data_IF_268324441347
#
_entry.id   IF_268324441347
#
_cell.length_a   1.000
_cell.length_b   1.000
_cell.length_c   1.000
_cell.angle_alpha   90.00
_cell.angle_beta   90.00
_cell.angle_gamma   90.00
#
_symmetry.space_group_name_H-M   'P 1'
#
loop_
_entity.id
_entity.type
_entity.pdbx_description
1 polymer ?
#
# COMPACT_ATOMS: atom_id res chain seq x y z
N UNK A 1 29.03 37.39 -42.72
CA UNK A 1 27.94 36.05 -42.85
C UNK A 1 27.83 35.30 -41.35
N UNK A 2 27.00 35.91 -40.47
CA UNK A 2 26.70 35.43 -39.32
C UNK A 2 25.97 34.45 -39.22
N UNK A 3 26.33 32.78 -39.13
CA UNK A 3 25.27 31.56 -39.15
C UNK A 3 24.76 32.12 -37.59
N UNK A 4 23.35 31.98 -37.61
CA UNK A 4 22.52 31.47 -36.76
C UNK A 4 22.21 30.17 -36.47
N UNK A 5 22.49 30.19 -35.39
CA UNK A 5 22.30 28.90 -34.60
C UNK A 5 20.89 28.38 -34.37
N UNK A 6 19.96 28.19 -34.32
CA UNK A 6 18.45 27.85 -33.78
C UNK A 6 19.13 26.42 -33.20
N UNK A 7 18.56 26.72 -31.72
CA UNK A 7 18.60 25.75 -30.33
C UNK A 7 16.74 25.32 -31.20
N UNK A 8 16.79 23.77 -30.74
CA UNK A 8 15.65 23.64 -30.56
C UNK A 8 15.10 23.56 -28.98
N UNK A 9 14.01 24.60 -29.08
CA UNK A 9 13.21 24.38 -28.19
C UNK A 9 12.51 22.90 -27.92
N UNK A 10 12.75 21.82 -26.84
CA UNK A 10 12.17 21.77 -26.09
C UNK A 10 11.29 21.74 -25.78
N UNK A 11 9.93 21.62 -26.25
CA UNK A 11 8.99 21.51 -25.40
C UNK A 11 8.82 19.84 -25.01
N UNK A 12 8.71 20.20 -23.27
CA UNK A 12 9.07 18.81 -22.48
C UNK A 12 6.51 19.40 -22.32
N UNK A 13 6.06 18.55 -23.10
CA UNK A 13 4.76 17.97 -23.07
C UNK A 13 4.62 17.12 -21.31
N UNK A 14 3.80 18.25 -20.80
CA UNK A 14 3.65 17.29 -19.22
C UNK A 14 2.13 16.63 -19.48
N UNK A 15 2.60 15.63 -20.46
CA UNK A 15 0.97 14.66 -20.48
C UNK A 15 0.77 14.62 -19.26
N UNK A 16 -0.48 15.10 -18.46
CA UNK A 16 -0.97 14.81 -17.70
C UNK A 16 -0.99 13.03 -17.25
N UNK A 17 -0.04 12.56 -16.14
CA UNK A 17 -0.08 11.41 -15.69
C UNK A 17 -1.62 10.60 -15.57
N UNK A 18 -2.29 10.23 -16.36
CA UNK A 18 -4.11 9.55 -16.48
C UNK A 18 -3.26 7.92 -15.21
N UNK A 19 -3.90 7.77 -14.19
CA UNK A 19 -4.46 6.41 -13.53
C UNK A 19 -4.85 5.73 -14.51
N UNK A 20 -4.15 4.89 -15.03
CA UNK A 20 -4.87 3.49 -15.74
C UNK A 20 -4.46 1.90 -14.86
N UNK A 21 -6.15 1.67 -14.79
CA UNK A 21 -5.93 0.38 -14.33
C UNK A 21 -5.38 -0.87 -15.06
N UNK A 22 -4.55 -1.15 -13.50
CA UNK A 22 -3.88 -2.72 -13.71
C UNK A 22 -4.88 -3.73 -13.79
N UNK A 23 -5.07 -4.36 -14.89
CA UNK A 23 -6.00 -6.09 -14.22
C UNK A 23 -5.82 -6.74 -13.28
N UNK A 24 -5.89 -6.42 -12.54
CA UNK A 24 -6.31 -7.65 -11.39
C UNK A 24 -7.37 -7.88 -10.95
N UNK A 25 -8.10 -9.17 -11.69
CA UNK A 25 -8.46 -10.29 -11.90
C UNK A 25 -8.72 -10.90 -10.75
N UNK A 26 -9.11 -10.74 -9.63
CA UNK A 26 -9.17 -11.62 -8.33
C UNK A 26 -10.48 -12.70 -9.05
N UNK A 27 -10.28 -13.47 -9.68
CA UNK A 27 -11.26 -14.60 -10.09
C UNK A 27 -10.99 -15.55 -9.05
N UNK A 28 -11.52 -15.23 -8.09
CA UNK A 28 -11.77 -16.20 -6.24
C UNK A 28 -12.72 -15.60 -5.72
N UNK A 29 -13.82 -15.72 -5.26
CA UNK A 29 -14.83 -15.59 -4.26
C UNK A 29 -14.27 -15.08 -2.94
N UNK A 30 -13.48 -14.50 -2.76
CA UNK A 30 -12.89 -13.62 -1.73
C UNK A 30 -12.83 -12.17 -1.99
N UNK A 31 -14.27 -12.01 -2.26
CA UNK A 31 -14.45 -10.26 -1.56
C UNK A 31 -14.61 -10.40 0.15
N UNK A 32 -13.74 -9.77 0.47
CA UNK A 32 -13.89 -9.18 1.66
C UNK A 32 -15.48 -8.54 1.81
N UNK A 33 -16.29 -9.26 2.86
CA UNK A 33 -17.62 -9.15 2.71
C UNK A 33 -17.69 -8.18 3.94
N UNK A 34 -18.56 -6.94 3.65
CA UNK A 34 -17.90 -5.88 5.21
C UNK A 34 -19.18 -6.72 6.03
N UNK A 35 -18.47 -6.47 7.71
CA UNK A 35 -19.08 -7.28 8.28
C UNK A 35 -20.47 -6.56 8.73
N UNK A 36 -21.28 -7.09 9.37
CA UNK A 36 -23.09 -6.88 9.50
C UNK A 36 -23.31 -5.72 10.30
N UNK A 37 -22.24 -4.80 11.12
CA UNK A 37 -22.72 -3.77 12.01
C UNK A 37 -21.61 -2.75 12.32
N UNK A 38 -21.21 -1.71 10.68
CA UNK A 38 -20.53 -0.58 11.13
C UNK A 38 -22.09 -0.07 11.44
N UNK A 39 -21.81 1.00 12.39
CA UNK A 39 -22.49 2.51 12.42
C UNK A 39 -22.90 3.01 11.56
N UNK A 40 -24.14 3.35 10.76
CA UNK A 40 -24.56 3.69 9.55
C UNK A 40 -24.47 5.81 10.03
N UNK A 41 -23.60 5.86 9.55
CA UNK A 41 -23.42 7.59 8.76
C UNK A 41 -24.18 8.03 7.72
N UNK A 42 -24.84 8.81 6.98
CA UNK A 42 -25.20 8.84 6.31
C UNK A 42 -24.44 8.67 5.20
N UNK A 43 -24.54 6.74 4.21
CA UNK A 43 -23.78 6.72 3.13
C UNK A 43 -24.19 7.30 2.35
N UNK A 44 -23.82 8.51 1.47
CA UNK A 44 -24.16 8.59 0.33
C UNK A 44 -23.58 7.42 -0.55
N UNK A 45 -25.11 6.75 -1.13
CA UNK A 45 -25.23 5.98 -2.40
C UNK A 45 -24.56 6.82 -3.60
N UNK A 46 -24.83 7.53 -4.55
CA UNK A 46 -24.75 8.70 -5.11
C UNK A 46 -23.13 8.62 -5.79
N UNK A 47 -22.11 8.36 -6.26
CA UNK A 47 -20.92 7.90 -6.73
C UNK A 47 -20.67 10.17 -6.76
N UNK A 48 -21.63 10.72 -7.16
CA UNK A 48 -21.68 12.33 -7.71
C UNK A 48 -22.18 12.89 -6.46
N UNK A 49 -23.03 12.49 -5.56
CA UNK A 49 -22.61 13.25 -4.50
C UNK A 49 -21.73 13.60 -3.38
N UNK A 50 -21.08 12.41 -3.66
CA UNK A 50 -19.55 11.95 -2.78
C UNK A 50 -18.44 12.57 -3.59
N UNK A 51 -18.55 12.94 -4.50
CA UNK A 51 -17.79 13.96 -5.45
C UNK A 51 -17.74 15.53 -4.81
N UNK A 52 -19.20 15.48 -4.86
CA UNK A 52 -19.60 17.17 -4.61
C UNK A 52 -18.95 17.29 -3.25
N UNK A 53 -19.30 16.73 -1.91
CA UNK A 53 -18.58 16.92 -0.87
C UNK A 53 -17.40 16.96 -0.51
N UNK A 54 -16.80 15.61 -0.65
CA UNK A 54 -15.32 15.67 -0.58
C UNK A 54 -14.62 17.14 -1.52
N UNK A 55 -14.90 17.54 -2.79
CA UNK A 55 -14.35 18.77 -3.34
C UNK A 55 -14.89 20.06 -2.98
N UNK A 56 -15.86 19.47 -1.95
CA UNK A 56 -16.14 21.41 -1.18
C UNK A 56 -15.02 21.62 -0.35
N UNK A 57 -15.26 20.19 0.70
CA UNK A 57 -14.08 19.78 1.76
C UNK A 57 -12.99 20.46 1.39
N UNK A 58 -12.45 19.78 0.25
CA UNK A 58 -10.92 20.02 -0.56
C UNK A 58 -10.32 21.58 -0.91
N UNK A 59 -11.74 22.46 -1.18
CA UNK A 59 -11.60 23.85 -1.25
C UNK A 59 -11.54 24.43 0.23
N UNK A 60 -11.98 23.99 1.50
CA UNK A 60 -12.12 24.74 2.62
C UNK A 60 -10.82 24.18 3.19
N UNK A 61 -10.63 23.12 3.31
CA UNK A 61 -8.99 22.06 3.77
C UNK A 61 -7.98 23.04 3.08
N UNK A 62 -7.76 23.21 1.61
CA UNK A 62 -6.58 23.84 1.18
C UNK A 62 -6.35 25.42 1.30
N UNK A 63 -7.63 25.60 1.54
CA UNK A 63 -7.49 27.34 1.36
C UNK A 63 -7.15 27.92 3.02
N UNK A 64 -6.94 26.90 3.44
CA UNK A 64 -6.01 27.31 5.16
C UNK A 64 -5.25 26.69 4.96
N UNK A 65 -5.06 25.54 4.82
CA UNK A 65 -3.80 24.52 4.68
C UNK A 65 -2.54 24.97 3.95
N UNK A 66 -2.82 25.36 2.96
CA UNK A 66 -1.90 25.74 2.06
C UNK A 66 -1.36 27.21 2.28
N UNK A 67 -1.64 28.35 3.19
CA UNK A 67 -0.88 29.56 3.46
C UNK A 67 0.19 28.57 4.69
N UNK A 68 -0.04 28.08 5.00
CA UNK A 68 0.68 27.06 6.88
C UNK A 68 1.85 26.32 5.80
N UNK A 69 1.38 25.62 5.08
CA UNK A 69 2.50 24.57 4.31
C UNK A 69 2.99 24.97 3.34
N UNK A 70 3.26 26.31 2.40
CA UNK A 70 3.40 26.82 1.44
C UNK A 70 3.88 28.28 1.57
N UNK A 71 3.33 28.96 2.53
CA UNK A 71 3.62 30.64 2.28
C UNK A 71 2.46 31.43 1.21
N UNK A 72 1.67 30.94 0.95
CA UNK A 72 0.82 31.12 0.01
C UNK A 72 -0.29 30.69 -0.19
N UNK A 73 -1.40 31.46 -0.92
CA UNK A 73 -2.98 31.14 -0.74
C UNK A 73 -3.14 30.20 -2.13
N UNK A 74 -4.39 29.52 -1.73
CA UNK A 74 -4.55 28.48 -2.47
C UNK A 74 -5.68 29.50 -3.46
N UNK A 75 -5.26 29.56 -4.67
CA UNK A 75 -6.76 30.08 -5.77
C UNK A 75 -7.23 29.01 -6.74
N UNK A 76 -8.70 29.24 -6.55
CA UNK A 76 -9.28 28.54 -7.22
C UNK A 76 -9.04 27.88 -8.37
N UNK A 77 -9.46 26.76 -8.76
CA UNK A 77 -9.32 26.01 -10.22
C UNK A 77 -10.27 27.16 -11.02
N UNK A 78 -9.38 27.30 -12.20
CA UNK A 78 -10.14 28.09 -13.57
C UNK A 78 -10.86 27.74 -14.52
N UNK A 79 -10.81 26.01 -14.69
CA UNK A 79 -11.31 25.20 -15.44
C UNK A 79 -12.59 24.61 -15.05
N UNK A 80 -12.51 24.48 -13.60
CA UNK A 80 -13.41 23.87 -12.80
C UNK A 80 -13.25 22.17 -12.67
N UNK A 81 -14.44 21.88 -12.17
CA UNK A 81 -14.33 20.56 -12.40
C UNK A 81 -15.65 19.50 -13.26
N UNK A 82 -15.02 18.70 -13.81
CA UNK A 82 -15.43 18.17 -15.25
C UNK A 82 -15.87 16.62 -14.96
N UNK A 83 -16.88 16.34 -14.64
CA UNK A 83 -17.27 14.67 -14.84
C UNK A 83 -17.81 14.77 -16.20
N UNK A 84 -17.23 13.37 -16.92
CA UNK A 84 -17.28 13.06 -18.19
C UNK A 84 -17.50 11.25 -18.09
N UNK A 85 -17.95 11.11 -19.20
CA UNK A 85 -18.12 9.61 -19.51
C UNK A 85 -18.75 9.66 -21.09
N UNK A 86 -18.77 7.95 -21.59
CA UNK A 86 -18.75 7.52 -23.02
C UNK A 86 -19.44 8.42 -23.77
N UNK A 87 -20.91 9.08 -23.56
CA UNK A 87 -21.35 9.67 -24.63
C UNK A 87 -21.65 11.05 -24.15
N UNK A 88 -20.39 12.05 -23.13
CA UNK A 88 -20.44 13.42 -23.05
C UNK A 88 -19.08 13.84 -23.45
N UNK A 89 -19.17 14.97 -23.58
CA UNK A 89 -17.99 15.95 -23.52
C UNK A 89 -17.10 15.84 -23.23
N UNK A 90 -15.83 15.25 -23.52
CA UNK A 90 -14.61 15.29 -23.20
C UNK A 90 -14.12 16.35 -22.27
N UNK A 91 -13.06 16.72 -21.25
CA UNK A 91 -12.72 17.92 -21.00
C UNK A 91 -11.45 18.31 -21.96
N UNK A 92 -11.07 19.52 -22.43
CA UNK A 92 -10.18 19.60 -23.15
C UNK A 92 -8.82 19.75 -22.16
N UNK A 93 -7.37 18.95 -22.63
CA UNK A 93 -6.64 19.11 -21.43
C UNK A 93 -5.42 19.49 -22.81
N UNK A 94 -4.73 20.74 -22.94
CA UNK A 94 -3.71 20.87 -24.03
C UNK A 94 -3.94 21.25 -25.11
N UNK A 95 -3.32 20.90 -25.98
CA UNK A 95 -3.28 21.18 -27.26
C UNK A 95 -4.37 19.62 -28.36
N UNK A 96 -3.77 18.68 -27.79
CA UNK A 96 -4.51 16.98 -28.14
C UNK A 96 -5.71 16.51 -27.57
N UNK A 97 -7.12 16.77 -28.46
CA UNK A 97 -7.78 16.02 -28.14
C UNK A 97 -7.94 15.15 -27.46
N UNK A 98 -8.49 14.86 -26.40
CA UNK A 98 -8.79 13.42 -25.68
C UNK A 98 -9.52 13.00 -26.42
N UNK A 99 -9.46 11.52 -26.36
CA UNK A 99 -10.81 10.61 -26.68
C UNK A 99 -11.07 9.61 -25.26
N UNK A 100 -12.26 9.20 -25.15
CA UNK A 100 -12.76 8.66 -24.31
C UNK A 100 -11.92 7.30 -24.04
N UNK A 101 -11.15 6.30 -25.40
CA UNK A 101 -10.48 5.36 -24.97
C UNK A 101 -9.15 5.56 -24.14
N UNK A 102 -8.98 6.64 -24.00
CA UNK A 102 -7.58 7.27 -23.43
C UNK A 102 -7.70 7.96 -21.69
N UNK A 103 -9.35 8.36 -21.66
CA UNK A 103 -9.28 8.83 -20.17
C UNK A 103 -10.59 7.93 -19.64
N UNK A 104 -10.83 6.77 -20.07
CA UNK A 104 -11.68 5.86 -19.52
C UNK A 104 -10.92 5.19 -18.29
N UNK A 105 -12.55 5.03 -17.68
CA UNK A 105 -12.01 4.53 -16.41
C UNK A 105 -10.68 4.87 -15.38
N UNK A 106 -10.28 6.95 -15.31
CA UNK A 106 -9.85 7.72 -15.16
C UNK A 106 -10.21 9.20 -14.38
N UNK A 107 -9.44 9.84 -13.50
CA UNK A 107 -9.57 11.26 -13.06
C UNK A 107 -7.99 11.39 -13.23
N UNK A 108 -8.23 13.09 -13.35
CA UNK A 108 -7.18 13.59 -13.45
C UNK A 108 -7.19 15.11 -13.56
N UNK A 109 -6.19 15.68 -13.23
CA UNK A 109 -6.10 17.26 -13.38
C UNK A 109 -5.05 17.85 -14.23
N UNK A 110 -5.65 18.43 -15.12
CA UNK A 110 -5.45 19.09 -16.40
C UNK A 110 -4.46 20.72 -16.05
N UNK A 111 -3.07 20.83 -15.49
CA UNK A 111 -2.41 21.68 -15.42
C UNK A 111 -2.68 23.21 -16.46
N UNK A 112 -3.04 22.55 -17.72
CA UNK A 112 -3.24 23.43 -18.90
C UNK A 112 -4.27 24.48 -18.52
N UNK A 113 -5.38 23.90 -18.69
CA UNK A 113 -6.88 24.60 -18.15
C UNK A 113 -7.35 24.84 -16.89
N UNK A 114 -6.11 23.66 -15.76
CA UNK A 114 -6.28 24.15 -14.41
C UNK A 114 -7.77 23.64 -14.19
N UNK A 115 -7.53 22.52 -14.69
CA UNK A 115 -9.27 21.97 -13.78
C UNK A 115 -8.89 20.19 -13.74
N UNK A 116 -10.00 19.82 -12.70
CA UNK A 116 -10.21 18.48 -12.45
C UNK A 116 -10.96 17.43 -13.45
N UNK A 117 -10.84 16.33 -13.89
CA UNK A 117 -12.35 16.18 -14.79
C UNK A 117 -11.99 14.42 -13.99
N UNK A 118 -13.24 13.48 -13.96
CA UNK A 118 -13.13 11.96 -13.68
C UNK A 118 -14.47 11.57 -14.40
N UNK A 119 -13.86 10.20 -14.82
CA UNK A 119 -14.72 9.14 -15.40
C UNK A 119 -16.21 9.02 -14.27
N UNK A 120 -16.98 9.84 -14.39
CA UNK A 120 -18.56 9.61 -13.57
C UNK A 120 -19.46 8.49 -14.16
N UNK A 121 -18.66 7.51 -14.96
CA UNK A 121 -19.69 6.67 -15.13
C UNK A 121 -19.34 4.93 -15.34
N UNK A 122 -17.66 4.53 -15.62
CA UNK A 122 -17.32 3.44 -14.84
C UNK A 122 -16.33 3.72 -13.58
N UNK A 123 -15.85 4.38 -13.74
CA UNK A 123 -14.09 5.15 -12.16
C UNK A 123 -14.84 4.90 -11.38
N UNK A 124 -16.22 6.23 -11.14
CA UNK A 124 -16.33 6.18 -9.33
C UNK A 124 -17.63 5.16 -9.11
N UNK A 125 -18.71 4.48 -9.99
CA UNK A 125 -19.50 3.72 -9.11
C UNK A 125 -18.35 2.44 -8.71
N UNK A 126 -17.22 1.86 -9.47
CA UNK A 126 -16.43 0.65 -9.45
C UNK A 126 -15.76 0.97 -7.73
N UNK A 127 -15.36 2.21 -8.05
CA UNK A 127 -14.70 1.89 -6.48
C UNK A 127 -15.19 2.42 -5.44
N UNK A 128 -16.61 3.10 -5.74
CA UNK A 128 -17.32 3.05 -4.60
C UNK A 128 -18.09 1.49 -4.01
N UNK A 129 -18.40 0.98 -5.17
CA UNK A 129 -18.87 -0.49 -4.69
C UNK A 129 -17.96 -1.55 -4.24
N UNK A 130 -17.03 -1.59 -5.23
CA UNK A 130 -15.51 -2.42 -4.37
C UNK A 130 -14.89 -1.88 -3.13
N UNK A 131 -14.76 -0.49 -2.40
CA UNK A 131 -13.63 0.43 -2.04
C UNK A 131 -14.47 1.56 -0.81
N UNK A 132 -15.80 1.46 -0.78
CA UNK A 132 -16.31 2.65 -0.53
C UNK A 132 -16.43 3.76 -0.84
N UNK A 133 -16.84 4.95 0.14
CA UNK A 133 -16.84 6.86 -0.26
C UNK A 133 -16.30 7.35 -0.17
N UNK A 134 -15.09 6.52 1.16
CA UNK A 134 -13.98 7.62 1.43
C UNK A 134 -12.59 7.03 0.25
N UNK A 135 -12.87 6.05 -0.82
CA UNK A 135 -11.86 5.56 -2.00
C UNK A 135 -12.12 6.98 -2.50
N UNK A 136 -13.51 7.18 -3.30
CA UNK A 136 -13.86 8.17 -3.90
C UNK A 136 -13.22 9.31 -3.55
N UNK A 137 -13.22 9.49 -2.54
CA UNK A 137 -13.13 11.11 -1.88
C UNK A 137 -11.38 11.27 -2.16
N UNK A 138 -10.85 9.99 -1.79
CA UNK A 138 -9.45 9.59 -1.88
C UNK A 138 -8.84 10.25 -2.88
N UNK A 139 -9.39 9.77 -3.90
CA UNK A 139 -9.24 10.01 -6.17
C UNK A 139 -9.63 11.39 -5.96
N UNK A 140 -10.06 11.85 -5.41
CA UNK A 140 -10.53 13.64 -5.54
C UNK A 140 -9.63 14.26 -4.96
N UNK A 141 -9.20 14.31 -3.69
CA UNK A 141 -7.75 14.45 -2.61
C UNK A 141 -7.01 14.22 -3.49
N UNK A 142 -6.24 13.24 -4.13
CA UNK A 142 -5.08 13.12 -5.17
C UNK A 142 -5.02 14.05 -6.31
N UNK A 143 -5.96 14.09 -6.91
CA UNK A 143 -5.91 15.17 -8.16
C UNK A 143 -5.71 16.57 -7.69
N UNK A 144 -6.97 17.19 -6.55
CA UNK A 144 -6.89 18.26 -6.17
C UNK A 144 -5.16 18.42 -5.29
N UNK A 145 -4.28 17.48 -4.99
CA UNK A 145 -3.19 17.80 -4.56
C UNK A 145 -2.12 18.22 -5.96
N UNK A 146 -2.46 17.24 -6.89
CA UNK A 146 -1.91 18.11 -8.20
C UNK A 146 -1.90 19.46 -8.56
N UNK A 147 -3.12 19.81 -8.51
CA UNK A 147 -3.35 21.07 -8.49
C UNK A 147 -2.82 22.41 -6.95
N UNK A 148 -2.60 21.73 -6.16
CA UNK A 148 -1.88 22.14 -5.06
C UNK A 148 -0.22 22.41 -5.03
N UNK A 149 0.23 21.15 -6.10
CA UNK A 149 1.78 21.39 -6.76
C UNK A 149 1.71 22.31 -7.65
N UNK A 150 0.80 22.56 -8.63
CA UNK A 150 0.82 23.69 -9.80
C UNK A 150 0.94 24.92 -8.90
N UNK A 151 0.20 24.99 -8.09
CA UNK A 151 0.33 26.41 -7.35
C UNK A 151 1.36 26.67 -6.58
N UNK A 152 1.85 25.85 -5.78
CA UNK A 152 3.12 25.42 -5.16
C UNK A 152 4.74 26.00 -5.83
N UNK A 153 3.93 25.45 -7.28
CA UNK A 153 5.11 25.25 -8.17
C UNK A 153 6.15 24.22 -8.22
N UNK A 154 5.65 23.17 -7.40
CA UNK A 154 6.26 22.11 -6.95
C UNK A 154 6.98 21.43 -8.31
N UNK A 155 8.17 20.75 -8.55
CA UNK A 155 8.84 19.86 -9.54
C UNK A 155 9.92 19.12 -8.90
N UNK A 156 10.10 17.89 -9.66
CA UNK A 156 10.12 16.48 -10.03
C UNK A 156 9.87 15.48 -10.21
N UNK A 157 10.75 14.38 -10.13
CA UNK A 157 10.13 13.24 -10.89
C UNK A 157 8.80 13.43 -10.78
N UNK A 158 8.31 12.32 -11.81
CA UNK A 158 6.48 11.88 -12.13
C UNK A 158 6.05 11.18 -10.65
N UNK A 159 6.92 10.15 -10.55
CA UNK A 159 6.83 9.26 -9.27
C UNK A 159 6.72 10.28 -8.35
N UNK A 160 7.91 11.05 -7.98
CA UNK A 160 7.60 11.41 -6.68
C UNK A 160 6.62 12.47 -6.27
N UNK A 161 6.17 13.47 -7.35
CA UNK A 161 4.66 14.36 -7.35
C UNK A 161 3.74 13.09 -7.63
N UNK A 162 3.25 12.09 -7.63
CA UNK A 162 2.35 11.06 -7.76
C UNK A 162 2.38 10.74 -6.36
N UNK A 163 3.52 10.17 -5.47
CA UNK A 163 3.82 9.82 -3.91
C UNK A 163 3.28 11.16 -3.50
N UNK A 164 3.93 12.30 -3.66
CA UNK A 164 3.52 13.32 -2.97
C UNK A 164 1.78 14.13 -2.64
N UNK A 165 1.10 13.49 -3.98
CA UNK A 165 -0.17 13.78 -4.27
C UNK A 165 -1.20 12.43 -3.43
N UNK A 166 -0.54 11.78 -3.29
CA UNK A 166 -1.04 10.21 -2.57
C UNK A 166 -0.79 11.00 -1.03
N UNK A 167 0.18 11.36 -0.46
CA UNK A 167 0.40 11.82 1.05
C UNK A 167 -0.28 13.18 1.27
N UNK A 168 -0.39 13.88 0.54
CA UNK A 168 -1.40 14.95 0.92
C UNK A 168 -2.77 14.07 0.44
N UNK A 169 -3.10 13.72 0.20
CA UNK A 169 -4.37 12.55 0.35
C UNK A 169 -4.82 12.54 1.50
N UNK A 170 -3.64 11.67 1.87
CA UNK A 170 -3.38 10.96 3.45
C UNK A 170 -3.66 12.04 4.24
N UNK A 171 -3.20 13.10 4.34
CA UNK A 171 -3.43 14.43 5.39
C UNK A 171 -4.95 14.94 5.50
N UNK A 172 -5.43 15.01 4.18
CA UNK A 172 -6.86 15.11 4.44
C UNK A 172 -7.76 13.98 4.84
N UNK A 173 -7.45 12.68 4.58
CA UNK A 173 -8.06 11.52 4.80
C UNK A 173 -8.23 11.87 6.45
N UNK A 174 -7.11 12.20 7.10
CA UNK A 174 -6.59 12.37 8.73
C UNK A 174 -7.71 13.13 9.02
N UNK A 175 -8.04 14.69 8.57
CA UNK A 175 -8.62 15.72 8.91
C UNK A 175 -10.03 15.39 8.46
N UNK A 176 -10.31 15.15 7.42
CA UNK A 176 -11.59 15.14 6.99
C UNK A 176 -12.76 14.46 7.98
N UNK A 177 -12.94 13.50 9.00
CA UNK A 177 -13.18 12.61 9.61
C UNK A 177 -14.38 13.88 10.41
N UNK A 178 -13.46 14.35 11.39
CA UNK A 178 -13.81 15.58 12.13
C UNK A 178 -14.82 16.52 11.67
N UNK A 179 -14.75 16.47 10.65
CA UNK A 179 -15.95 17.05 9.60
C UNK A 179 -17.01 17.15 9.22
N UNK A 180 -16.74 15.92 8.49
CA UNK A 180 -17.75 14.98 7.57
C UNK A 180 -17.95 13.93 8.14
N UNK A 181 -19.10 14.07 8.56
CA UNK A 181 -19.94 12.45 8.91
C UNK A 181 -19.67 11.59 7.46
N UNK A 182 -19.83 11.82 6.28
CA UNK A 182 -20.06 11.23 5.12
C UNK A 182 -18.53 10.19 5.13
N UNK A 183 -17.78 10.39 5.45
CA UNK A 183 -16.12 9.51 5.19
C UNK A 183 -15.74 9.66 6.59
N UNK A 184 -16.24 7.98 6.51
CA UNK A 184 -15.51 7.48 7.86
C UNK A 184 -14.45 7.04 7.90
N UNK A 185 -13.18 7.26 8.87
CA UNK A 185 -11.92 7.02 9.12
C UNK A 185 -11.57 5.99 10.04
N UNK A 186 -12.51 4.96 10.02
CA UNK A 186 -12.43 3.63 10.84
C UNK A 186 -11.80 2.49 10.19
N UNK A 187 -11.19 1.78 10.90
CA UNK A 187 -10.09 0.90 10.31
C UNK A 187 -10.85 0.70 9.12
N UNK A 188 -11.78 -0.58 8.77
CA UNK A 188 -12.56 -0.77 8.16
C UNK A 188 -12.49 -0.13 6.63
N UNK A 189 -13.02 1.16 6.58
CA UNK A 189 -12.51 2.33 5.60
C UNK A 189 -11.22 2.59 4.98
N UNK A 190 -10.21 2.71 6.52
CA UNK A 190 -8.86 2.88 6.22
C UNK A 190 -8.39 1.53 5.33
N UNK A 191 -8.72 0.57 5.37
CA UNK A 191 -8.05 -0.83 4.67
C UNK A 191 -8.80 -0.86 3.53
N UNK A 192 -10.19 -0.18 3.01
CA UNK A 192 -10.44 -0.38 1.44
C UNK A 192 -9.87 0.90 1.03
N UNK A 193 -9.87 2.25 1.69
CA UNK A 193 -8.80 2.89 0.52
C UNK A 193 -7.27 2.27 0.77
N UNK A 194 -6.71 1.84 1.46
CA UNK A 194 -5.48 0.96 1.12
C UNK A 194 -5.66 0.57 -0.27
N UNK A 195 -6.73 -0.37 -0.22
CA UNK A 195 -6.85 -1.98 -1.55
C UNK A 195 -7.27 -1.14 -2.86
N UNK A 196 -7.89 0.22 -2.36
CA UNK A 196 -8.61 1.24 -3.78
C UNK A 196 -6.84 1.83 -4.05
N UNK A 197 -6.40 2.16 -3.22
CA UNK A 197 -4.43 2.90 -3.64
C UNK A 197 -3.76 1.43 -4.52
N UNK A 198 -3.58 0.16 -3.80
CA UNK A 198 -3.36 -1.04 -4.34
C UNK A 198 -3.57 -1.40 -6.14
N UNK A 199 -5.32 -1.16 -6.04
CA UNK A 199 -5.48 -1.10 -7.43
C UNK A 199 -5.20 -0.24 -8.46
N UNK A 200 -5.06 1.32 -7.84
CA UNK A 200 -4.59 1.85 -8.65
C UNK A 200 -2.77 2.24 -9.25
N UNK A 201 -2.21 1.25 -8.51
CA UNK A 201 -1.11 0.99 -8.78
C UNK A 201 -0.15 1.32 -10.28
N UNK A 202 0.87 1.11 -10.03
CA UNK A 202 1.66 0.82 -11.75
C UNK A 202 1.82 -0.69 -12.20
N UNK A 203 1.55 -0.80 -13.00
CA UNK A 203 2.00 -2.66 -13.64
C UNK A 203 3.29 -2.98 -12.78
N UNK A 204 3.23 -4.12 -12.49
CA UNK A 204 4.58 -5.04 -11.90
C UNK A 204 6.03 -4.60 -13.18
N UNK A 205 7.04 -4.32 -12.71
CA UNK A 205 8.17 -3.88 -12.84
C UNK A 205 8.45 -2.40 -13.51
N UNK A 206 7.30 -1.68 -13.34
CA UNK A 206 7.19 -0.39 -14.40
C UNK A 206 8.36 0.74 -13.40
N UNK A 207 9.73 0.85 -14.43
CA UNK A 207 10.74 1.60 -13.67
C UNK A 207 10.11 3.05 -12.67
N UNK A 208 10.62 3.15 -11.60
CA UNK A 208 10.48 4.47 -10.75
C UNK A 208 10.79 5.90 -11.52
N UNK A 209 11.40 5.85 -12.73
CA UNK A 209 12.16 6.62 -13.86
C UNK A 209 11.06 7.22 -14.77
N UNK A 210 10.12 6.41 -15.13
CA UNK A 210 8.79 5.93 -16.12
C UNK A 210 8.73 7.95 -16.11
N UNK A 211 8.09 8.64 -17.28
CA UNK A 211 7.24 10.15 -16.92
C UNK A 211 5.71 8.98 -16.58
N UNK A 212 5.73 8.14 -16.97
CA UNK A 212 4.32 7.98 -16.26
C UNK A 212 3.91 7.13 -15.16
N UNK A 213 5.20 7.05 -14.30
CA UNK A 213 4.76 6.07 -13.04
C UNK A 213 4.85 7.15 -11.80
N UNK A 214 3.56 6.45 -11.49
CA UNK A 214 2.47 6.66 -10.10
C UNK A 214 3.35 6.05 -8.77
N UNK A 215 4.19 4.73 -8.82
CA UNK A 215 4.62 4.04 -8.27
C UNK A 215 4.15 2.35 -7.81
N UNK A 216 4.91 1.79 -6.91
CA UNK A 216 4.42 0.60 -6.82
C UNK A 216 2.89 0.68 -5.82
N UNK A 217 2.35 -0.54 -4.89
CA UNK A 217 1.45 -0.42 -3.95
C UNK A 217 1.86 0.16 -2.82
N UNK A 218 2.73 -0.50 -2.26
CA UNK A 218 3.71 -0.51 -1.50
C UNK A 218 4.06 1.22 -0.93
N UNK A 219 4.63 1.76 -2.46
CA UNK A 219 5.04 3.33 -2.91
C UNK A 219 4.26 3.90 -2.33
N UNK A 220 2.65 3.90 -2.96
CA UNK A 220 1.29 4.75 -2.81
C UNK A 220 1.05 4.68 -1.28
N UNK A 221 0.42 3.51 -1.21
CA UNK A 221 -0.09 3.29 0.51
C UNK A 221 1.25 4.07 1.40
N UNK A 222 2.21 3.60 1.23
CA UNK A 222 2.95 4.49 2.45
C UNK A 222 2.98 5.72 2.37
N UNK A 223 2.95 6.63 1.20
CA UNK A 223 3.10 7.95 1.41
C UNK A 223 1.36 8.57 1.80
N UNK A 224 0.32 7.59 1.41
CA UNK A 224 -1.07 8.30 2.15
C UNK A 224 -0.72 8.07 3.72
N UNK A 225 -0.31 6.91 4.07
CA UNK A 225 -0.41 6.81 5.64
C UNK A 225 0.84 7.93 5.97
N UNK A 226 2.04 7.87 5.76
CA UNK A 226 2.94 9.37 6.08
C UNK A 226 2.45 10.62 6.11
N UNK A 227 0.97 10.57 4.99
CA UNK A 227 0.02 12.02 5.52
C UNK A 227 -0.47 11.64 6.35
N UNK A 228 -1.02 10.57 6.43
CA UNK A 228 -2.57 10.34 7.73
C UNK A 228 -1.52 10.62 8.93
N UNK A 229 -0.29 9.94 9.12
CA UNK A 229 0.11 10.29 10.05
C UNK A 229 0.87 11.84 10.39
N UNK A 230 1.23 12.04 9.68
CA UNK A 230 2.15 13.08 9.98
C UNK A 230 1.70 14.36 9.33
N UNK A 231 1.19 14.29 8.67
CA UNK A 231 0.20 15.85 7.99
C UNK A 231 0.70 16.24 7.31
N UNK A 232 0.36 17.68 6.36
CA UNK A 232 0.57 18.07 4.92
C UNK A 232 2.23 18.67 4.75
N UNK A 233 3.30 19.06 6.36
CA UNK A 233 4.11 19.31 6.31
C UNK A 233 5.26 18.28 5.59
N UNK A 234 4.88 17.26 6.07
CA UNK A 234 5.33 16.01 6.10
C UNK A 234 5.54 16.16 4.18
N UNK A 235 4.74 16.04 3.43
CA UNK A 235 4.45 15.93 2.23
C UNK A 235 4.92 16.76 1.57
N UNK A 236 5.34 18.03 2.12
CA UNK A 236 5.64 19.10 1.24
C UNK A 236 7.49 19.23 1.00
N UNK A 237 7.74 17.89 2.47
CA UNK A 237 9.15 17.58 1.93
C UNK A 237 9.30 17.11 1.37
N UNK A 238 9.23 16.23 0.08
CA UNK A 238 9.20 15.36 -0.74
C UNK A 238 9.95 16.24 -1.59
N UNK A 239 9.83 17.40 -2.14
CA UNK A 239 10.09 18.31 -3.42
C UNK A 239 11.60 18.67 -3.09
N UNK A 240 12.04 18.42 -2.01
CA UNK A 240 13.51 18.81 -1.23
C UNK A 240 13.81 17.42 -1.16
N UNK A 241 13.07 16.64 -0.46
CA UNK A 241 13.64 15.09 0.03
C UNK A 241 12.76 14.77 -0.11
N UNK A 242 12.73 13.50 -1.60
CA UNK A 242 11.61 12.72 -2.15
C UNK A 242 11.88 11.01 -1.37
N UNK A 243 11.12 10.67 -0.99
CA UNK A 243 10.50 9.43 -0.22
C UNK A 243 11.53 8.67 -1.27
N UNK A 244 11.96 7.04 -0.56
CA UNK A 244 13.04 6.13 -1.43
C UNK A 244 11.76 5.07 -1.80
N UNK A 245 11.49 5.14 -3.41
CA UNK A 245 10.96 4.28 -4.62
C UNK A 245 11.30 2.91 -4.70
N UNK A 246 10.46 2.20 -4.28
CA UNK A 246 10.89 0.67 -4.35
C UNK A 246 10.56 0.69 -5.98
N UNK A 247 11.57 0.42 -6.84
CA UNK A 247 11.56 0.41 -8.09
C UNK A 247 12.38 -0.77 -8.57
N UNK A 248 11.90 -1.87 -8.20
CA UNK A 248 12.67 -3.41 -7.86
C UNK A 248 12.23 -4.04 -9.72
N UNK A 249 13.38 -3.97 -10.56
CA UNK A 249 13.23 -4.75 -11.82
C UNK A 249 12.96 -6.32 -12.04
N UNK A 250 12.36 -7.08 -13.34
CA UNK A 250 12.26 -8.61 -13.38
C UNK A 250 14.20 -9.03 -13.38
N UNK A 251 14.40 -10.03 -13.02
CA UNK A 251 15.70 -10.36 -13.09
C UNK A 251 15.93 -10.85 -14.62
N UNK A 252 14.76 -11.68 -15.04
CA UNK A 252 14.68 -12.44 -15.84
C UNK A 252 13.16 -11.91 -16.86
N UNK A 253 13.28 -12.97 -18.47
CA UNK A 253 12.03 -13.19 -19.27
C UNK A 253 11.53 -14.40 -18.26
N UNK A 254 11.82 -15.38 -17.58
CA UNK A 254 11.25 -16.24 -17.67
C UNK A 254 10.70 -15.29 -15.86
N UNK A 255 11.32 -14.30 -14.84
CA UNK A 255 11.04 -14.10 -13.76
C UNK A 255 9.20 -13.23 -14.50
N UNK A 256 9.36 -12.03 -15.16
CA UNK A 256 8.35 -11.32 -15.66
C UNK A 256 7.39 -12.21 -16.33
N UNK A 257 7.22 -13.79 -16.46
CA UNK A 257 6.44 -14.83 -16.88
C UNK A 257 5.69 -15.21 -15.88
N UNK A 258 6.23 -15.32 -14.71
CA UNK A 258 5.60 -15.42 -13.45
C UNK A 258 5.41 -14.22 -12.61
N UNK A 259 4.92 -13.33 -13.13
CA UNK A 259 5.19 -12.09 -12.39
C UNK A 259 6.43 -12.11 -11.14
N UNK A 260 7.10 -12.74 -11.00
CA UNK A 260 8.03 -12.40 -9.99
C UNK A 260 7.94 -14.08 -9.17
N UNK A 261 7.16 -14.11 -8.95
CA UNK A 261 6.69 -15.51 -7.97
C UNK A 261 7.34 -16.61 -8.52
N UNK A 262 7.70 -17.48 -7.02
CA UNK A 262 8.45 -18.52 -7.11
C UNK A 262 7.06 -20.05 -6.28
N UNK A 263 7.13 -20.86 -7.14
CA UNK A 263 6.74 -22.20 -6.50
C UNK A 263 6.62 -22.16 -5.24
N UNK A 264 5.86 -22.41 -4.01
CA UNK A 264 6.19 -22.79 -2.56
C UNK A 264 7.36 -23.71 -2.30
N UNK A 265 7.39 -25.21 -3.21
CA UNK A 265 8.31 -26.10 -2.88
C UNK A 265 9.73 -25.71 -3.60
N UNK A 266 9.60 -24.38 -4.27
CA UNK A 266 10.79 -23.76 -4.98
C UNK A 266 11.87 -22.45 -3.88
N UNK A 267 10.19 -22.05 -2.67
CA UNK A 267 10.30 -20.78 -2.16
C UNK A 267 11.05 -21.06 -0.76
N UNK A 268 10.69 -22.34 -0.21
CA UNK A 268 10.30 -22.64 1.16
C UNK A 268 11.86 -22.95 1.91
N UNK A 269 12.69 -23.90 1.14
CA UNK A 269 14.19 -24.04 1.12
C UNK A 269 15.12 -23.00 1.87
N UNK A 270 14.91 -22.23 0.86
CA UNK A 270 15.68 -20.56 0.83
C UNK A 270 15.46 -19.80 1.79
N UNK A 271 14.02 -19.38 1.35
CA UNK A 271 13.43 -18.76 2.64
C UNK A 271 13.40 -19.14 3.85
N UNK A 272 13.32 -20.38 4.54
CA UNK A 272 14.01 -20.82 5.97
C UNK A 272 15.26 -20.23 6.19
N UNK A 273 16.23 -21.05 5.30
CA UNK A 273 17.41 -20.47 5.32
C UNK A 273 18.35 -18.72 5.61
N UNK A 274 17.34 -18.12 4.75
CA UNK A 274 17.59 -16.57 4.83
C UNK A 274 16.75 -16.08 6.57
N UNK A 275 15.81 -16.38 6.06
CA UNK A 275 15.08 -16.36 8.16
C UNK A 275 16.10 -16.33 9.15
N UNK A 276 16.28 -17.65 9.09
CA UNK A 276 17.78 -18.04 9.69
C UNK A 276 19.23 -17.10 10.01
N UNK A 277 19.20 -16.80 8.71
CA UNK A 277 20.54 -15.78 8.92
C UNK A 277 20.17 -14.89 9.13
N UNK A 278 19.08 -14.24 8.76
CA UNK A 278 18.62 -12.78 9.19
C UNK A 278 18.29 -12.91 11.23
N UNK A 279 17.65 -13.72 11.74
CA UNK A 279 17.46 -13.46 13.04
C UNK A 279 18.78 -13.55 13.86
N UNK A 280 19.64 -15.33 13.29
CA UNK A 280 21.09 -15.12 13.84
C UNK A 280 21.58 -13.59 13.74
N UNK A 281 21.79 -12.73 13.11
CA UNK A 281 22.41 -11.60 12.76
C UNK A 281 21.88 -10.54 13.17
N UNK A 282 20.34 -10.19 13.85
CA UNK A 282 20.10 -9.52 14.77
C UNK A 282 19.92 -9.42 16.04
N UNK A 283 20.30 -11.41 16.42
CA UNK A 283 20.21 -11.73 17.80
C UNK A 283 21.85 -11.18 17.96
N UNK A 284 22.77 -11.68 17.28
CA UNK A 284 24.69 -11.00 17.21
C UNK A 284 24.64 -9.70 17.71
N UNK A 285 23.54 -8.53 16.95
CA UNK A 285 23.49 -7.56 16.94
C UNK A 285 23.83 -6.92 18.74
N UNK A 286 22.32 -7.47 19.30
CA UNK A 286 21.27 -7.34 20.64
C UNK A 286 22.73 -8.09 21.51
N UNK A 287 23.75 -9.04 21.28
CA UNK A 287 24.42 -9.83 22.14
C UNK A 287 24.04 -11.26 23.19
N UNK A 288 23.05 -11.62 22.08
CA UNK A 288 21.78 -13.01 21.83
C UNK A 288 22.34 -14.02 21.27
N UNK A 289 21.90 -14.85 21.13
CA UNK A 289 22.38 -16.34 20.47
C UNK A 289 20.84 -16.50 20.26
N UNK A 290 20.73 -16.66 18.49
CA UNK A 290 19.54 -16.82 18.07
C UNK A 290 19.45 -18.70 18.49
N UNK A 291 18.46 -18.94 18.88
CA UNK A 291 18.12 -20.62 18.81
C UNK A 291 17.08 -21.19 17.15
N UNK A 292 17.47 -21.61 15.90
CA UNK A 292 16.87 -21.72 15.22
C UNK A 292 15.76 -22.63 15.30
N UNK A 293 14.63 -22.04 14.69
CA UNK A 293 13.38 -22.66 14.74
C UNK A 293 12.93 -24.19 14.23
N UNK A 294 12.66 -25.22 14.62
CA UNK A 294 13.00 -26.39 14.73
C UNK A 294 12.40 -27.12 13.52
N UNK A 295 10.98 -26.49 12.95
CA UNK A 295 10.58 -26.94 11.72
C UNK A 295 9.56 -25.92 11.61
N UNK A 296 9.27 -25.67 9.96
CA UNK A 296 8.28 -25.38 9.54
C UNK A 296 7.09 -26.41 9.08
N UNK A 297 5.73 -26.80 9.29
CA UNK A 297 4.97 -27.67 9.43
C UNK A 297 3.71 -27.42 8.64
N UNK A 298 3.34 -27.90 7.76
CA UNK A 298 1.80 -27.48 6.96
C UNK A 298 0.95 -28.41 7.52
N UNK A 299 -0.10 -28.30 8.22
CA UNK A 299 -0.95 -29.25 8.73
C UNK A 299 -2.51 -29.03 7.92
N UNK A 300 -3.23 -29.96 7.70
CA UNK A 300 -4.73 -30.29 7.62
C UNK A 300 -5.60 -30.33 8.65
N UNK A 301 -6.39 -29.02 8.99
CA UNK A 301 -7.35 -28.69 9.55
C UNK A 301 -8.22 -30.26 10.02
N UNK A 302 -8.77 -30.68 8.76
CA UNK A 302 -9.85 -31.78 8.76
C UNK A 302 -8.85 -32.89 8.82
N UNK A 303 -7.54 -33.48 8.59
CA UNK A 303 -6.32 -34.45 8.78
C UNK A 303 -6.55 -34.71 10.27
N UNK A 304 -6.61 -34.63 11.30
CA UNK A 304 -6.19 -34.97 12.54
C UNK A 304 -6.50 -34.08 13.97
N UNK A 305 -5.74 -34.45 14.93
CA UNK A 305 -5.55 -33.13 15.96
C UNK A 305 -3.90 -32.96 15.87
N UNK A 306 -3.95 -31.42 15.59
CA UNK A 306 -3.35 -30.55 15.54
C UNK A 306 -2.73 -30.42 17.04
N UNK A 307 -1.05 -30.20 17.66
CA UNK A 307 -0.92 -30.53 19.04
C UNK A 307 0.16 -29.19 19.18
N UNK A 308 -0.06 -28.60 20.13
CA UNK A 308 1.66 -27.77 20.29
C UNK A 308 1.93 -28.21 22.53
N UNK A 309 3.06 -28.58 22.01
CA UNK A 309 3.34 -28.70 23.44
C UNK A 309 2.76 -30.13 24.05
N UNK A 310 1.85 -31.18 23.70
CA UNK A 310 1.26 -31.92 23.90
C UNK A 310 -0.12 -31.87 23.90
N UNK A 311 -0.62 -30.51 23.95
CA UNK A 311 -1.79 -29.91 24.03
C UNK A 311 -2.83 -29.96 22.63
N UNK A 312 -3.94 -30.80 22.68
CA UNK A 312 -4.75 -30.36 20.99
C UNK A 312 -5.11 -29.12 21.17
N UNK A 313 -4.70 -28.42 19.60
CA UNK A 313 -5.46 -27.10 19.64
C UNK A 313 -6.53 -26.95 19.12
N UNK A 314 -7.50 -26.45 19.52
CA UNK A 314 -8.52 -25.80 19.29
C UNK A 314 -9.40 -26.46 17.50
N UNK A 315 -10.06 -27.03 17.47
CA UNK A 315 -10.32 -27.18 15.65
C UNK A 315 -10.96 -26.10 15.03
N UNK A 316 -11.60 -24.63 16.04
CA UNK A 316 -12.00 -23.79 15.52
C UNK A 316 -10.55 -22.68 15.88
N UNK A 317 -10.03 -22.85 15.91
CA UNK A 317 -8.67 -22.08 15.59
C UNK A 317 -7.63 -22.55 14.48
N UNK A 318 -7.98 -23.53 14.02
CA UNK A 318 -6.85 -24.18 12.87
C UNK A 318 -7.38 -23.40 11.70
N UNK A 319 -8.55 -23.55 11.38
CA UNK A 319 -8.76 -22.78 9.71
C UNK A 319 -8.58 -21.42 9.04
N UNK A 320 -7.95 -21.60 8.00
CA UNK A 320 -7.01 -20.17 7.67
C UNK A 320 -5.66 -19.83 8.83
N UNK A 321 -5.47 -20.93 9.79
CA UNK A 321 -4.31 -20.31 10.88
C UNK A 321 -2.97 -20.58 10.33
N UNK A 322 -2.17 -19.60 10.70
CA UNK A 322 -0.66 -19.92 10.38
C UNK A 322 0.05 -19.43 12.04
N UNK A 323 0.45 -20.13 12.92
CA UNK A 323 1.02 -19.76 13.94
C UNK A 323 2.13 -20.34 14.89
N UNK A 324 2.68 -20.03 15.75
CA UNK A 324 4.04 -20.38 15.78
C UNK A 324 3.55 -21.10 17.44
N UNK A 325 4.30 -22.66 17.23
CA UNK A 325 4.02 -23.11 18.62
C UNK A 325 5.32 -23.21 19.52
N UNK A 326 5.63 -22.48 20.89
CA UNK A 326 6.73 -21.95 21.65
C UNK A 326 7.00 -23.55 21.82
N UNK A 327 6.05 -24.10 22.26
CA UNK A 327 6.81 -25.57 23.28
C UNK A 327 6.93 -26.96 22.54
N UNK A 328 7.31 -26.69 21.32
CA UNK A 328 7.45 -27.51 20.15
C UNK A 328 8.67 -26.84 19.13
N UNK A 329 8.51 -25.79 19.60
CA UNK A 329 9.68 -24.92 18.62
C UNK A 329 9.08 -24.72 17.00
N UNK A 330 7.92 -24.91 16.54
CA UNK A 330 7.63 -25.18 15.63
C UNK A 330 6.36 -23.93 15.06
N UNK A 331 6.55 -23.63 13.56
CA UNK A 331 6.46 -22.86 12.49
C UNK A 331 4.77 -23.86 11.76
N UNK A 332 3.50 -23.60 12.59
CA UNK A 332 2.61 -24.16 11.96
C UNK A 332 1.81 -22.90 10.71
N UNK A 333 1.26 -23.68 9.85
CA UNK A 333 0.48 -23.04 8.78
C UNK A 333 -0.15 -24.21 7.89
N UNK A 334 -1.79 -23.65 7.84
CA UNK A 334 -3.04 -24.36 7.64
C UNK A 334 -2.43 -24.70 6.19
N UNK A 335 -2.48 -26.03 5.68
CA UNK A 335 -1.66 -26.28 4.17
C UNK A 335 -2.90 -26.57 3.04
N UNK A 336 -4.20 -26.17 3.68
CA UNK A 336 -5.57 -26.60 2.35
C UNK A 336 -6.29 -25.67 2.61
N UNK A 337 -6.02 -24.19 3.40
CA UNK A 337 -6.36 -23.57 3.57
C UNK A 337 -5.73 -22.20 3.31
N UNK A 338 -5.59 -21.54 4.40
CA UNK A 338 -4.65 -21.01 4.19
C UNK A 338 -3.52 -20.72 3.39
N UNK A 339 -2.47 -21.45 2.71
CA UNK A 339 -1.45 -21.45 1.84
C UNK A 339 -1.60 -21.78 1.05
N UNK A 340 -2.96 -22.10 0.05
CA UNK A 340 -3.23 -22.16 -1.06
C UNK A 340 -4.00 -20.63 -1.57
N UNK A 341 -4.16 -19.49 -0.49
CA UNK A 341 -4.72 -18.50 -0.67
C UNK A 341 -3.77 -17.31 -0.59
N UNK A 342 -2.15 -17.82 0.31
CA UNK A 342 -1.28 -16.86 0.18
C UNK A 342 -0.78 -17.16 -1.36
N UNK A 343 -0.46 -18.70 -1.25
CA UNK A 343 0.34 -18.77 -2.95
C UNK A 343 -0.77 -17.77 -4.10
N UNK A 344 -1.77 -17.56 -4.22
CA UNK A 344 -2.93 -16.90 -5.36
C UNK A 344 -2.21 -15.53 -5.28
N UNK A 345 -2.17 -15.09 -4.01
CA UNK A 345 -1.68 -13.62 -4.22
C UNK A 345 -0.10 -13.34 -4.88
N UNK A 346 0.73 -14.06 -4.00
CA UNK A 346 2.23 -14.25 -4.45
C UNK A 346 3.26 -15.13 -3.75
N UNK A 347 4.13 -15.27 -3.87
CA UNK A 347 5.55 -15.76 -2.95
C UNK A 347 5.76 -15.31 -1.74
N UNK A 348 5.60 -13.87 -1.76
CA UNK A 348 5.98 -13.20 -0.63
C UNK A 348 4.79 -13.14 0.15
N UNK A 349 3.79 -13.48 0.06
CA UNK A 349 2.15 -13.39 0.99
C UNK A 349 2.48 -14.52 1.75
N UNK A 350 3.11 -15.66 1.00
CA UNK A 350 3.75 -16.40 2.23
C UNK A 350 4.89 -16.26 2.79
N UNK A 351 5.75 -16.05 2.05
CA UNK A 351 7.08 -15.68 2.50
C UNK A 351 7.21 -14.15 3.69
N UNK A 352 6.16 -13.44 3.88
CA UNK A 352 6.18 -12.20 4.64
C UNK A 352 5.33 -13.07 5.78
N UNK A 353 4.18 -13.97 5.87
CA UNK A 353 3.36 -14.61 6.92
C UNK A 353 4.57 -15.74 7.35
N UNK A 354 5.16 -16.28 6.87
CA UNK A 354 6.44 -17.03 7.79
C UNK A 354 7.37 -16.57 8.18
N UNK A 355 8.07 -15.01 7.74
CA UNK A 355 8.55 -14.16 8.44
C UNK A 355 7.96 -13.69 10.03
N UNK A 356 6.92 -13.20 9.84
CA UNK A 356 5.94 -12.90 10.76
C UNK A 356 5.86 -14.04 12.05
N UNK A 357 5.82 -15.87 11.08
CA UNK A 357 6.18 -16.34 12.37
C UNK A 357 7.55 -16.82 13.25
N UNK A 358 8.41 -15.79 12.48
CA UNK A 358 9.85 -16.46 12.86
C UNK A 358 10.22 -14.65 13.95
N UNK A 359 9.56 -13.65 13.58
CA UNK A 359 9.45 -12.55 14.48
C UNK A 359 8.83 -12.77 15.98
N UNK A 360 7.68 -13.79 15.85
CA UNK A 360 6.71 -14.43 17.18
C UNK A 360 8.01 -14.89 17.68
N UNK A 361 8.57 -16.05 17.49
CA UNK A 361 9.83 -16.85 17.51
C UNK A 361 10.72 -15.84 18.04
N UNK A 362 11.40 -14.98 17.38
CA UNK A 362 12.30 -14.08 18.25
C UNK A 362 11.78 -13.06 19.35
N UNK A 363 10.38 -12.57 19.58
CA UNK A 363 9.85 -12.39 20.70
C UNK A 363 9.94 -13.17 21.51
N UNK A 364 9.50 -14.40 22.03
CA UNK A 364 9.79 -15.62 22.86
C UNK A 364 11.07 -15.58 23.24
N UNK A 365 12.29 -15.66 22.61
CA UNK A 365 13.32 -16.24 22.35
C UNK A 365 13.93 -14.54 23.37
N UNK A 366 13.69 -12.99 23.50
CA UNK A 366 13.72 -12.41 23.97
C UNK A 366 13.45 -12.10 25.06
N UNK A 367 12.16 -13.06 25.74
CA UNK A 367 11.23 -12.45 26.64
C UNK A 367 10.05 -11.58 26.51
N UNK A 368 10.00 -11.18 25.29
CA UNK A 368 9.11 -9.98 25.07
C UNK A 368 8.02 -10.67 25.49
N UNK A 369 7.26 -9.32 26.22
CA UNK A 369 5.88 -9.41 26.92
C UNK A 369 4.55 -9.31 25.78
N UNK A 370 4.26 -10.83 25.11
CA UNK A 370 2.99 -10.79 24.27
C UNK A 370 1.82 -10.13 25.16
N UNK A 371 1.31 -10.40 26.19
CA UNK A 371 0.27 -10.13 26.98
C UNK A 371 -0.98 -9.01 26.09
N UNK A 372 -0.10 -8.05 25.43
CA UNK A 372 -1.01 -7.51 24.82
C UNK A 372 -0.79 -8.07 22.75
N UNK A 373 -1.61 -8.49 22.71
CA UNK A 373 -1.73 -9.58 21.50
C UNK A 373 -1.31 -8.48 20.28
N UNK A 374 -2.62 -7.51 20.44
CA UNK A 374 -2.21 -6.49 19.38
C UNK A 374 -0.49 -5.80 19.10
N UNK A 375 -0.32 -5.60 20.27
CA UNK A 375 1.05 -4.61 20.21
C UNK A 375 2.31 -5.91 19.84
N UNK A 376 2.04 -7.02 20.57
CA UNK A 376 3.20 -7.99 19.86
C UNK A 376 2.62 -8.04 18.45
N UNK A 377 1.40 -8.25 17.93
CA UNK A 377 1.29 -8.89 16.51
C UNK A 377 1.83 -7.77 15.31
N UNK A 378 1.57 -6.20 15.93
CA UNK A 378 2.25 -5.42 14.90
C UNK A 378 3.70 -5.13 14.79
N UNK A 379 4.55 -5.55 16.26
CA UNK A 379 5.81 -6.01 16.05
C UNK A 379 6.23 -6.59 15.72
N UNK A 380 5.74 -7.99 15.14
CA UNK A 380 5.87 -8.74 14.34
C UNK A 380 5.63 -8.42 13.16
N UNK A 381 4.64 -7.82 12.43
CA UNK A 381 5.19 -7.08 11.46
C UNK A 381 5.84 -6.20 11.19
N UNK A 382 6.22 -5.37 12.18
CA UNK A 382 7.10 -4.77 11.90
C UNK A 382 9.08 -5.40 11.89
N UNK A 383 8.73 -6.21 12.68
CA UNK A 383 10.10 -6.96 11.92
C UNK A 383 10.31 -7.91 10.92
N UNK A 384 8.99 -7.80 10.42
CA UNK A 384 8.92 -8.70 8.82
C UNK A 384 9.28 -7.63 7.56
N UNK A 385 8.79 -6.02 8.52
CA UNK A 385 9.54 -5.19 7.27
C UNK A 385 10.67 -5.00 7.45
N UNK A 386 11.51 -5.00 8.40
CA UNK A 386 12.85 -5.49 8.71
C UNK A 386 13.75 -6.41 7.69
N UNK A 387 12.85 -7.54 7.96
CA UNK A 387 13.67 -8.53 7.14
C UNK A 387 13.39 -8.51 6.01
N UNK A 388 12.30 -7.73 5.12
CA UNK A 388 12.20 -7.49 3.99
C UNK A 388 13.22 -6.41 3.46
N UNK A 389 13.09 -5.40 4.51
CA UNK A 389 14.69 -4.30 4.06
C UNK A 389 15.77 -5.47 4.08
N UNK A 390 16.28 -5.87 4.96
CA UNK A 390 17.70 -6.84 4.62
C UNK A 390 17.54 -7.68 3.22
N UNK A 391 16.46 -8.12 2.69
CA UNK A 391 16.39 -9.03 1.75
C UNK A 391 16.32 -7.79 0.42
N UNK A 392 15.91 -6.43 0.43
CA UNK A 392 15.97 -5.67 -0.58
C UNK A 392 17.14 -4.97 -0.54
N UNK A 393 18.29 -4.77 0.47
CA UNK A 393 19.21 -4.32 0.35
C UNK A 393 20.10 -5.15 0.27
N UNK A 394 19.73 -6.43 0.11
CA UNK A 394 21.18 -7.60 0.47
C UNK A 394 22.00 -8.01 1.08
N UNK A 395 21.52 -7.58 2.47
CA UNK A 395 22.30 -7.46 3.82
C UNK A 395 21.96 -8.45 4.83
N UNK A 396 21.32 -9.51 4.28
CA UNK A 396 21.21 -11.05 4.50
C UNK A 396 22.43 -11.49 4.32
N UNK A 397 23.39 -12.31 5.69
CA UNK A 397 24.33 -13.02 5.25
C UNK A 397 24.26 -14.40 4.51
N UNK A 398 24.81 -14.85 3.45
CA UNK A 398 24.99 -15.46 2.46
C UNK A 398 23.10 -15.80 1.92
N UNK A 399 22.36 -14.80 1.52
CA UNK A 399 21.34 -14.85 0.69
C UNK A 399 21.09 -15.24 -0.30
N UNK A 400 19.89 -15.70 0.00
CA UNK A 400 19.37 -17.24 -1.27
C UNK A 400 18.52 -16.17 -2.27
N UNK A 401 17.31 -15.57 -1.46
CA UNK A 401 16.49 -15.17 -2.27
C UNK A 401 16.59 -13.67 -2.47
N UNK A 402 15.82 -13.02 -3.23
CA UNK A 402 15.81 -11.20 -3.94
C UNK A 402 14.47 -11.10 -4.12
N UNK A 403 13.94 -9.71 -3.34
CA UNK A 403 12.76 -9.10 -3.87
C UNK A 403 12.09 -9.23 -4.98
N UNK A 404 11.34 -9.43 -5.57
CA UNK A 404 10.51 -9.53 -6.52
C UNK A 404 9.51 -8.13 -7.10
N UNK A 405 9.83 -7.50 -8.19
CA UNK A 405 7.91 -6.87 -8.43
C UNK A 405 7.16 -7.57 -7.75
N UNK A 406 6.34 -6.63 -7.01
CA UNK A 406 5.08 -7.44 -6.71
C UNK A 406 5.35 -7.54 -5.05
N UNK A 407 6.18 -7.95 -4.51
CA UNK A 407 6.68 -9.16 -3.09
C UNK A 407 5.81 -7.79 -2.26
N UNK A 408 6.40 -6.70 -2.19
CA UNK A 408 6.34 -5.55 -1.26
C UNK A 408 4.71 -5.45 -1.35
N UNK A 409 3.54 -5.65 -2.75
CA UNK A 409 2.73 -5.60 -2.74
C UNK A 409 1.63 -6.76 -1.52
N UNK A 410 2.43 -7.68 -2.20
CA UNK A 410 1.95 -9.10 -1.69
C UNK A 410 1.78 -8.68 -0.19
N UNK A 411 2.55 -8.93 0.66
CA UNK A 411 2.26 -8.38 2.03
C UNK A 411 1.03 -7.77 2.09
N UNK A 412 0.62 -6.22 1.62
CA UNK A 412 -0.09 -5.99 1.98
C UNK A 412 -1.81 -6.25 1.39
N UNK A 413 -1.66 -6.93 0.48
CA UNK A 413 -2.82 -8.02 0.13
C UNK A 413 -3.06 -8.69 1.15
N UNK A 414 -2.38 -9.47 1.90
CA UNK A 414 -2.45 -10.70 2.67
C UNK A 414 -2.88 -9.86 4.00
N UNK A 415 -2.74 -8.79 4.26
CA UNK A 415 -3.20 -8.09 5.87
C UNK A 415 -4.35 -7.74 5.34
N UNK A 416 -4.60 -7.46 4.20
CA UNK A 416 -6.14 -7.07 3.55
C UNK A 416 -7.28 -8.40 3.69
N UNK A 417 -6.25 -9.16 3.16
CA UNK A 417 -7.23 -10.62 2.77
C UNK A 417 -7.18 -11.49 4.55
N UNK A 418 -6.63 -11.22 5.59
CA UNK A 418 -5.99 -12.42 6.42
C UNK A 418 -6.01 -11.37 7.89
N UNK A 419 -6.46 -10.39 7.51
CA UNK A 419 -6.00 -9.18 8.68
C UNK A 419 -6.85 -9.46 9.88
N UNK A 420 -6.27 -9.53 11.23
CA UNK A 420 -7.59 -8.69 12.34
C UNK A 420 -7.80 -9.72 13.49
N UNK A 421 -7.18 -10.94 13.36
CA UNK A 421 -7.12 -11.84 14.15
C UNK A 421 -6.35 -11.44 15.91
N UNK A 422 -5.57 -10.71 15.74
CA UNK A 422 -5.15 -9.83 17.04
C UNK A 422 -5.64 -8.38 17.10
N UNK A 423 -6.42 -8.23 16.18
CA UNK A 423 -7.33 -7.42 16.39
C UNK A 423 -6.85 -5.91 15.85
N UNK A 424 -5.70 -6.06 14.71
CA UNK A 424 -5.38 -4.93 14.60
C UNK A 424 -5.71 -4.97 12.99
N UNK A 425 -6.00 -3.72 12.36
CA UNK A 425 -6.81 -3.28 10.83
C UNK A 425 -5.04 -3.87 9.99
N UNK A 426 -5.83 -3.73 8.57
CA UNK A 426 -4.85 -3.95 7.62
C UNK A 426 -3.92 -2.97 7.81
N UNK A 427 -4.54 -1.75 7.77
CA UNK A 427 -4.08 -0.21 7.54
C UNK A 427 -2.67 -0.41 8.69
N UNK A 428 -3.14 -0.27 10.09
CA UNK A 428 -2.13 -0.52 11.24
C UNK A 428 -1.14 -1.68 10.89
N UNK A 429 -1.24 -2.47 10.41
CA UNK A 429 -0.43 -3.57 9.81
C UNK A 429 0.45 -3.50 9.42
N UNK A 430 0.06 -2.79 8.10
CA UNK A 430 0.80 -2.06 6.94
C UNK A 430 1.69 -1.27 6.90
N UNK A 431 1.37 -0.02 8.40
CA UNK A 431 2.40 1.00 8.75
C UNK A 431 3.36 0.18 9.97
N UNK A 432 2.71 -0.96 10.43
CA UNK A 432 3.95 -1.61 11.67
C UNK A 432 5.07 -1.94 10.42
N UNK A 433 4.63 -2.51 8.90
CA UNK A 433 5.73 -3.22 8.32
C UNK A 433 6.30 -2.18 7.50
N UNK A 434 6.02 -1.42 7.32
CA UNK A 434 6.43 -0.18 6.72
C UNK A 434 7.34 0.56 7.57
N UNK A 435 6.93 0.85 9.05
CA UNK A 435 8.19 1.33 9.22
C UNK A 435 9.29 0.41 9.36
N UNK A 436 9.11 -0.66 9.69
CA UNK A 436 10.35 -1.88 9.93
C UNK A 436 10.81 -1.70 8.51
N UNK A 437 10.81 -1.61 7.24
CA UNK A 437 10.65 -1.57 6.07
C UNK A 437 11.66 -0.55 6.05
N UNK A 438 11.06 0.60 6.19
CA UNK A 438 11.64 2.25 6.24
C UNK A 438 13.11 2.71 6.90
N UNK A 439 12.41 2.54 8.50
CA UNK A 439 13.52 3.05 9.01
C UNK A 439 14.15 2.13 10.11
N UNK A 440 14.05 0.66 9.94
CA UNK A 440 14.84 -0.30 10.43
C UNK A 440 14.07 -0.78 11.75
N UNK A 441 14.78 -1.66 12.68
CA UNK A 441 14.20 -2.35 14.07
C UNK A 441 13.96 -0.84 15.35
N UNK A 442 14.46 0.43 14.86
CA UNK A 442 13.93 1.12 16.10
C UNK A 442 12.94 1.71 16.10
N UNK A 443 12.20 1.92 15.43
CA UNK A 443 10.30 1.76 15.73
C UNK A 443 9.94 0.71 16.12
N UNK A 444 10.22 -0.60 15.94
CA UNK A 444 9.28 -1.47 16.36
C UNK A 444 9.30 -1.89 17.72
N UNK A 445 10.30 -1.58 18.75
CA UNK A 445 10.01 -1.12 20.27
C UNK A 445 8.97 -0.36 20.81
N UNK A 446 8.33 0.69 20.27
CA UNK A 446 7.60 1.38 20.46
C UNK A 446 6.22 0.79 20.24
N UNK A 447 6.37 -0.51 19.47
CA UNK A 447 4.76 -0.43 19.61
C UNK A 447 4.65 -1.33 20.42
N UNK A 448 5.57 -2.11 21.54
CA UNK A 448 5.36 -3.15 22.27
C UNK A 448 4.70 -2.55 23.97
N UNK A 449 4.50 -0.98 23.97
CA UNK A 449 3.76 -0.09 25.36
C UNK A 449 4.87 0.35 26.13
#
# INVERSE_FOLDING_TARGET
MRRWSLLPLLVVALVGAACTQSDLTFDGDGAVQPGPDAPAGETLEDPDEVVEVALEDLRSYWASTMPEVYDTAFEPLRGGYVPYGPDSPLPACGDEPLTYDIVAENALYCPAEDLIAWDRVNLLPDLQQRFGSLTVGLVMAHEFAHAVQSRALVRGATVTLELQADCFAGAWVDDVDERIATFSTDGDALDQAGAGLLELRDSLGVPGSSSSAHGSGFDRVSAFQEGFEDGPEACATYAAEPPPVVAIPFGSANDAATGGNLPIDQLLDPLVADLESFFAALFGELGETWDPVDRVEAFDPGGGPVTCGGDEVPEDELEMAAFYCVADDTAYIDGVGLLPELEAIGDFAFGGELARLYAIAAQEQLGIDASDDRGAGLHADCLTGVFAAAEFLQEIPEQRLFLSPGDLDEIIIAFLAFGGEDGATAFERTAAFRAGFVEGAAPCEDLLG
#
